data_IF_263766799345
#
_entry.id   IF_263766799345
#
_cell.length_a   1.000
_cell.length_b   1.000
_cell.length_c   1.000
_cell.angle_alpha   90.00
_cell.angle_beta   90.00
_cell.angle_gamma   90.00
#
_symmetry.space_group_name_H-M   'P 1'
#
loop_
_entity.id
_entity.type
_entity.pdbx_description
1 polymer ?
#
# COMPACT_ATOMS: atom_id res chain seq x y z
N UNK A 1 4.19 -3.19 -24.57
CA UNK A 1 4.53 -3.95 -23.66
C UNK A 1 3.74 -5.25 -23.58
N UNK A 2 4.18 -6.59 -23.29
CA UNK A 2 3.72 -7.74 -23.83
C UNK A 2 3.11 -8.11 -22.95
N UNK A 3 1.99 -9.50 -23.41
CA UNK A 3 1.26 -10.36 -22.30
C UNK A 3 2.06 -10.73 -20.80
N UNK A 4 3.58 -10.99 -21.04
CA UNK A 4 4.24 -11.61 -19.86
C UNK A 4 4.40 -10.70 -18.80
N UNK A 5 4.73 -9.09 -19.01
CA UNK A 5 5.41 -8.46 -18.39
C UNK A 5 3.40 -7.45 -18.52
N UNK A 6 2.53 -7.62 -18.58
CA UNK A 6 1.12 -7.14 -18.33
C UNK A 6 0.91 -7.77 -17.21
N UNK A 7 1.01 -9.35 -17.35
CA UNK A 7 0.56 -10.27 -16.10
C UNK A 7 2.01 -10.04 -15.17
N UNK A 8 2.95 -10.07 -15.07
CA UNK A 8 4.06 -9.90 -13.87
C UNK A 8 3.49 -8.10 -12.86
N UNK A 9 3.20 -7.64 -13.74
CA UNK A 9 2.37 -6.25 -13.39
C UNK A 9 1.52 -6.11 -12.34
N UNK A 10 0.66 -6.65 -13.11
CA UNK A 10 -1.08 -7.39 -12.53
C UNK A 10 -1.23 -7.84 -11.52
N UNK A 11 0.05 -8.85 -11.27
CA UNK A 11 0.07 -9.74 -10.07
C UNK A 11 0.63 -8.77 -9.18
N UNK A 12 1.60 -7.84 -9.15
CA UNK A 12 2.25 -7.50 -8.12
C UNK A 12 1.37 -6.37 -7.62
N UNK A 13 -0.08 -5.12 -8.39
CA UNK A 13 -0.81 -5.15 -8.31
C UNK A 13 -1.66 -5.59 -7.05
N UNK A 14 -2.09 -6.83 -7.43
CA UNK A 14 -3.24 -7.68 -7.03
C UNK A 14 -2.32 -7.57 -5.37
N UNK A 15 -1.16 -7.52 -5.34
CA UNK A 15 -0.58 -8.04 -4.08
C UNK A 15 -0.12 -6.83 -3.17
N UNK A 16 -0.13 -5.39 -3.67
CA UNK A 16 -0.62 -4.24 -3.29
C UNK A 16 0.68 -3.88 -3.09
N UNK A 17 1.57 -4.16 -4.45
CA UNK A 17 3.22 -3.26 -4.69
C UNK A 17 2.78 -1.68 -4.55
N UNK A 18 3.63 -1.19 -4.38
CA UNK A 18 3.75 0.36 -5.01
C UNK A 18 3.94 0.53 -6.37
N UNK A 19 4.09 1.52 -6.64
CA UNK A 19 4.63 2.04 -7.95
C UNK A 19 6.25 1.77 -7.97
N UNK A 20 6.73 2.17 -7.09
CA UNK A 20 7.99 1.84 -6.68
C UNK A 20 8.73 0.88 -6.58
N UNK A 21 7.92 0.02 -5.79
CA UNK A 21 8.08 -1.51 -5.54
C UNK A 21 8.02 -2.42 -6.84
N UNK A 22 6.62 -1.78 -7.43
CA UNK A 22 7.14 -2.49 -9.03
C UNK A 22 7.74 -2.14 -10.07
N UNK A 23 8.68 -1.24 -10.24
CA UNK A 23 9.66 -0.64 -10.64
C UNK A 23 10.87 -1.23 -10.67
N UNK A 24 11.22 -1.38 -9.08
CA UNK A 24 12.25 -1.97 -8.49
C UNK A 24 12.28 -3.72 -8.50
N UNK A 25 11.45 -4.13 -8.81
CA UNK A 25 11.18 -5.36 -8.67
C UNK A 25 11.49 -5.86 -10.56
N UNK A 26 10.75 -5.40 -10.62
CA UNK A 26 10.55 -5.20 -12.50
C UNK A 26 11.95 -4.37 -13.19
N UNK A 27 13.21 -3.97 -12.42
CA UNK A 27 13.68 -2.98 -12.72
C UNK A 27 14.64 -3.72 -14.33
N UNK A 28 14.59 -4.58 -15.00
CA UNK A 28 14.99 -5.24 -16.33
C UNK A 28 14.36 -4.92 -17.33
N UNK A 29 13.19 -4.31 -17.03
CA UNK A 29 12.06 -4.38 -18.21
C UNK A 29 11.78 -2.68 -18.40
N UNK A 30 12.52 -1.65 -17.66
CA UNK A 30 12.36 -0.35 -18.15
C UNK A 30 10.99 0.16 -17.92
N UNK A 31 10.35 -0.54 -16.96
CA UNK A 31 8.68 0.18 -16.75
C UNK A 31 8.83 1.87 -16.52
N UNK A 32 7.91 2.43 -17.34
CA UNK A 32 7.55 3.64 -16.81
C UNK A 32 5.98 3.87 -16.11
N UNK A 33 5.45 4.43 -15.26
CA UNK A 33 4.30 4.65 -14.35
C UNK A 33 3.56 4.54 -15.12
N UNK A 34 3.49 4.92 -16.41
CA UNK A 34 2.23 4.96 -17.30
C UNK A 34 1.68 4.16 -17.81
N UNK A 35 2.94 2.76 -17.64
CA UNK A 35 2.78 1.65 -18.33
C UNK A 35 2.02 0.79 -16.86
N UNK A 36 2.28 1.35 -15.81
CA UNK A 36 2.09 0.13 -14.52
C UNK A 36 0.30 1.27 -14.47
N UNK A 37 0.18 2.31 -15.04
CA UNK A 37 -1.25 2.80 -15.03
C UNK A 37 -2.42 2.01 -15.97
N UNK A 38 -1.75 1.81 -17.00
CA UNK A 38 -2.32 1.00 -17.99
C UNK A 38 -2.83 0.05 -17.78
N UNK A 39 -1.92 -1.01 -17.00
CA UNK A 39 -2.30 -1.99 -16.78
C UNK A 39 -3.35 -1.94 -15.84
N UNK A 40 -3.30 -1.20 -14.75
CA UNK A 40 -4.02 -1.26 -13.98
C UNK A 40 -5.54 -0.32 -14.03
N UNK A 41 -5.85 0.09 -15.25
CA UNK A 41 -6.46 0.58 -15.77
C UNK A 41 -7.09 -0.87 -16.83
N UNK A 42 -6.27 -1.48 -17.52
CA UNK A 42 -6.73 -2.86 -18.20
C UNK A 42 -7.56 -3.83 -17.73
N UNK A 43 -7.13 -3.81 -16.82
CA UNK A 43 -7.57 -4.51 -15.45
C UNK A 43 -8.85 -4.51 -14.84
N UNK A 44 -9.38 -3.08 -14.32
CA UNK A 44 -9.84 -2.53 -13.60
C UNK A 44 -9.47 -2.46 -12.06
N UNK A 45 -8.35 -2.59 -11.89
CA UNK A 45 -7.13 -2.71 -10.89
C UNK A 45 -6.78 -1.31 -9.84
N UNK A 46 -6.90 -1.50 -8.84
CA UNK A 46 -6.80 -0.16 -8.22
C UNK A 46 -4.93 -0.59 -7.59
N UNK A 47 -4.55 0.30 -7.64
CA UNK A 47 -3.19 1.36 -7.47
C UNK A 47 -2.59 1.29 -5.64
N UNK A 48 -1.94 0.64 -5.12
CA UNK A 48 -1.61 0.92 -4.07
C UNK A 48 -0.33 2.32 -4.13
N UNK A 49 -0.47 3.30 -3.74
CA UNK A 49 0.20 4.57 -3.82
C UNK A 49 0.96 4.69 -2.73
N UNK A 50 0.83 3.79 -1.96
CA UNK A 50 2.17 3.76 -0.44
C UNK A 50 2.03 2.77 0.46
N UNK A 51 3.08 2.12 0.99
CA UNK A 51 3.11 0.96 2.30
C UNK A 51 2.23 1.55 2.98
N UNK A 52 2.03 2.55 3.79
CA UNK A 52 0.87 2.60 4.42
C UNK A 52 -0.62 2.85 4.03
N UNK A 53 -0.96 3.09 3.27
CA UNK A 53 -1.91 2.73 2.41
C UNK A 53 -2.36 1.15 2.43
N UNK A 54 -1.14 0.65 2.04
CA UNK A 54 -1.40 -0.86 2.14
C UNK A 54 -1.71 -1.73 3.19
N UNK A 55 -0.45 -0.78 4.80
CA UNK A 55 -1.13 -1.67 5.98
C UNK A 55 -2.39 -1.06 6.50
N UNK A 56 -2.75 0.43 5.69
CA UNK A 56 -4.67 1.04 6.65
C UNK A 56 -5.61 0.14 5.55
N UNK A 57 -5.48 -0.85 4.31
CA UNK A 57 -6.37 -1.61 3.82
C UNK A 57 -6.39 -2.92 4.76
N UNK A 58 -5.84 -3.09 5.52
CA UNK A 58 -5.39 -4.08 6.28
C UNK A 58 -6.46 -4.52 7.31
N UNK A 59 -7.17 -5.47 7.74
CA UNK A 59 -8.37 -5.79 8.59
C UNK A 59 -7.45 -5.30 9.70
N UNK A 60 -6.50 -6.04 10.36
CA UNK A 60 -5.55 -5.58 11.78
C UNK A 60 -5.58 -4.24 11.40
N UNK A 61 -5.39 -3.23 11.20
CA UNK A 61 -5.18 -1.98 11.18
C UNK A 61 -6.41 -1.25 11.47
N UNK A 62 -7.73 -2.15 11.02
CA UNK A 62 -9.09 -1.14 11.22
C UNK A 62 -9.29 -1.83 12.91
N UNK A 63 -9.39 -2.67 13.29
CA UNK A 63 -9.43 -3.56 14.39
C UNK A 63 -9.05 -2.08 14.98
N UNK A 64 -7.43 -2.40 15.28
CA UNK A 64 -6.43 -1.42 15.78
C UNK A 64 -6.53 0.00 16.20
N UNK A 65 -7.03 0.51 15.03
CA UNK A 65 -7.79 1.94 14.49
C UNK A 65 -9.33 2.02 15.53
N UNK A 66 -10.11 0.91 15.79
CA UNK A 66 -11.62 0.83 16.61
C UNK A 66 -10.94 1.13 18.21
N UNK A 67 -10.26 -0.09 18.49
CA UNK A 67 -9.74 -0.13 20.09
C UNK A 67 -9.25 1.34 20.79
N UNK A 68 -8.04 2.17 19.09
CA UNK A 68 -7.98 3.28 19.36
C UNK A 68 -8.27 4.19 20.02
N UNK A 69 -9.17 4.24 19.13
CA UNK A 69 -10.72 5.48 19.36
C UNK A 69 -11.15 5.03 20.29
N UNK A 70 -11.65 3.71 20.85
CA UNK A 70 -12.42 3.44 22.09
C UNK A 70 -11.86 3.73 23.59
N UNK A 71 -10.28 4.13 23.34
CA UNK A 71 -9.40 4.19 24.23
C UNK A 71 -8.70 2.98 25.34
N UNK A 72 -8.65 2.04 24.04
CA UNK A 72 -8.54 0.51 24.61
C UNK A 72 -6.72 0.59 24.82
N UNK A 73 -6.00 1.06 23.23
CA UNK A 73 -4.69 1.72 23.21
C UNK A 73 -4.64 2.95 22.87
N UNK A 74 -3.03 2.84 22.92
CA UNK A 74 -2.94 4.43 22.64
C UNK A 74 -1.91 4.50 21.36
N UNK A 75 -2.04 5.72 20.74
CA UNK A 75 -1.11 5.54 19.10
C UNK A 75 0.48 4.61 19.37
N UNK A 76 1.09 5.05 20.56
CA UNK A 76 2.21 4.63 20.84
C UNK A 76 2.02 2.81 20.55
N UNK A 77 1.40 2.35 21.40
CA UNK A 77 0.68 0.79 21.40
C UNK A 77 0.23 0.26 19.77
N UNK A 78 -0.60 1.06 18.95
CA UNK A 78 -1.08 0.81 17.96
C UNK A 78 0.33 0.82 17.01
N UNK A 79 1.43 1.49 16.96
CA UNK A 79 2.44 1.95 16.18
C UNK A 79 3.29 0.36 16.44
N UNK A 80 3.44 -0.16 17.91
CA UNK A 80 4.83 -1.13 18.51
C UNK A 80 3.73 -2.01 17.34
N UNK A 81 2.38 -2.29 17.34
CA UNK A 81 1.54 -3.57 17.35
C UNK A 81 1.61 -3.15 15.57
N UNK A 82 1.63 -2.79 14.47
CA UNK A 82 1.61 -2.39 13.15
C UNK A 82 3.17 -2.65 12.39
N UNK A 83 4.08 -2.30 13.87
CA UNK A 83 5.56 -2.77 13.86
C UNK A 83 6.30 -0.87 12.31
N UNK A 84 5.43 -0.11 13.53
CA UNK A 84 5.72 1.30 12.57
C UNK A 84 6.03 2.21 13.43
N UNK A 85 6.89 3.25 12.58
CA UNK A 85 7.36 4.49 13.32
C UNK A 85 6.19 5.36 14.05
N UNK A 86 6.12 5.27 15.11
CA UNK A 86 5.07 6.58 15.65
C UNK A 86 4.47 7.46 14.98
N UNK A 87 5.68 8.27 14.77
CA UNK A 87 5.91 9.65 13.96
C UNK A 87 4.65 9.47 12.34
N UNK A 88 5.34 7.99 11.77
CA UNK A 88 4.45 7.75 10.39
C UNK A 88 3.16 7.58 10.87
N UNK A 89 2.69 6.44 11.78
CA UNK A 89 1.10 6.33 12.33
C UNK A 89 0.98 7.66 12.57
N UNK A 90 1.26 8.82 13.45
CA UNK A 90 0.45 9.88 13.87
C UNK A 90 0.34 10.72 12.46
N UNK A 91 1.10 10.97 11.92
CA UNK A 91 0.78 11.53 10.52
C UNK A 91 -0.01 11.11 9.96
N UNK A 92 0.37 9.99 9.65
CA UNK A 92 -1.06 9.19 8.66
C UNK A 92 -2.44 9.56 9.61
N UNK A 93 -2.72 9.48 10.67
CA UNK A 93 -3.81 9.67 11.27
C UNK A 93 -4.17 10.83 11.34
N UNK A 94 -3.55 11.96 11.53
CA UNK A 94 -3.42 13.60 11.65
C UNK A 94 -4.27 13.82 10.15
N UNK A 95 -3.43 13.14 8.89
CA UNK A 95 -3.74 13.64 7.38
C UNK A 95 -5.12 12.90 7.07
N UNK A 96 -5.47 12.01 7.68
CA UNK A 96 -6.34 11.19 7.07
C UNK A 96 -8.37 11.68 7.77
N UNK A 97 -8.61 12.77 7.10
CA UNK A 97 -9.13 13.66 7.69
C UNK A 97 -10.92 13.15 6.80
#
# INVERSE_FOLDING_TARGET
MNIKQQRKIKKLIEQQKTIAEIKKKLKDQKLTTGNIYAVARTFNLKITKSKMERIANNANFQTLLVQKNLGLITTQEMADLLNLPFSTLYSFLKNKK
#
